data_IF_280308016705
#
_entry.id   IF_280308016705
#
_cell.length_a   1.000
_cell.length_b   1.000
_cell.length_c   1.000
_cell.angle_alpha   90.00
_cell.angle_beta   90.00
_cell.angle_gamma   90.00
#
_symmetry.space_group_name_H-M   'P 1'
#
loop_
_entity.id
_entity.type
_entity.pdbx_description
1 polymer ?
#
# COMPACT_ATOMS: atom_id res chain seq x y z
N UNK A 1 15.27 19.65 -0.63
CA UNK A 1 16.66 19.21 -0.80
C UNK A 1 16.42 18.65 -2.19
N UNK A 2 16.58 17.09 -2.81
CA UNK A 2 16.40 16.70 -4.09
C UNK A 2 15.77 17.09 -5.34
N UNK A 3 14.71 18.32 -5.20
CA UNK A 3 13.86 18.43 -6.16
C UNK A 3 14.45 19.96 -6.44
N UNK A 4 15.34 20.68 -5.24
CA UNK A 4 15.57 22.13 -5.81
C UNK A 4 16.87 22.01 -6.15
N UNK A 5 17.78 20.76 -5.94
CA UNK A 5 18.91 20.36 -6.40
C UNK A 5 18.64 20.02 -8.08
N UNK A 6 17.66 19.40 -8.21
CA UNK A 6 17.54 19.22 -9.90
C UNK A 6 16.92 19.69 -10.40
N UNK A 7 16.31 21.37 -10.03
CA UNK A 7 15.41 22.01 -10.75
C UNK A 7 15.31 23.71 -10.61
N UNK A 8 16.23 23.65 -9.54
CA UNK A 8 16.81 24.96 -9.03
C UNK A 8 15.81 25.98 -8.36
N UNK A 9 14.77 25.39 -8.27
CA UNK A 9 13.02 26.18 -7.58
C UNK A 9 12.81 25.19 -6.67
N UNK A 10 12.38 26.24 -5.53
CA UNK A 10 12.07 25.49 -4.13
C UNK A 10 10.24 26.10 -4.03
N UNK A 11 9.49 25.50 -3.76
CA UNK A 11 7.85 25.68 -3.45
C UNK A 11 8.27 25.80 -1.89
N UNK A 12 7.73 27.24 -1.40
CA UNK A 12 8.06 27.87 -0.45
C UNK A 12 7.10 27.39 0.58
N UNK A 13 5.78 26.86 0.38
CA UNK A 13 5.04 26.25 0.88
C UNK A 13 5.16 24.82 1.32
N UNK A 14 5.82 23.96 1.07
CA UNK A 14 6.14 23.14 1.05
C UNK A 14 4.81 21.76 0.08
N UNK A 15 5.37 20.94 -0.17
CA UNK A 15 4.25 19.84 -0.11
C UNK A 15 3.40 20.27 -1.94
N UNK A 16 4.48 20.24 -2.72
CA UNK A 16 4.16 20.84 -4.16
C UNK A 16 4.11 19.27 -4.49
N UNK A 17 5.04 18.86 -5.96
CA UNK A 17 4.81 17.62 -6.40
C UNK A 17 5.12 16.64 -6.05
N UNK A 18 5.73 16.52 -4.58
CA UNK A 18 6.51 15.59 -3.92
C UNK A 18 5.66 15.33 -2.51
N UNK A 19 4.31 15.84 -2.83
CA UNK A 19 3.46 15.32 -1.71
C UNK A 19 2.95 14.63 -2.00
N UNK A 20 2.06 13.18 -1.25
CA UNK A 20 1.51 11.83 -1.35
C UNK A 20 0.44 12.58 -1.77
N UNK A 21 -0.46 13.44 -2.22
CA UNK A 21 -1.52 14.28 -2.65
C UNK A 21 -1.34 13.90 -4.25
N UNK A 22 -0.74 13.66 -4.97
CA UNK A 22 -1.03 12.98 -6.24
C UNK A 22 -1.75 11.20 -6.07
N UNK A 23 -1.04 10.49 -5.09
CA UNK A 23 -2.01 8.94 -4.78
C UNK A 23 -3.42 9.40 -4.88
N UNK A 24 -3.99 10.58 -4.92
CA UNK A 24 -5.61 10.65 -4.73
C UNK A 24 -5.95 10.78 -6.46
N UNK A 25 -4.95 10.86 -7.60
CA UNK A 25 -5.52 10.80 -8.56
C UNK A 25 -5.23 9.16 -9.18
N UNK A 26 -4.02 8.51 -8.24
CA UNK A 26 -3.11 7.34 -8.96
C UNK A 26 -5.27 5.76 -7.82
N UNK A 27 -5.22 6.83 -6.73
CA UNK A 27 -7.02 5.76 -6.19
C UNK A 27 -7.88 6.11 -7.41
N UNK A 28 -8.34 7.20 -8.23
CA UNK A 28 -9.40 7.50 -9.06
C UNK A 28 -8.91 6.26 -10.09
N UNK A 29 -7.68 6.43 -10.64
CA UNK A 29 -7.25 5.33 -11.65
C UNK A 29 -7.53 4.13 -11.17
N UNK A 30 -7.37 3.88 -10.33
CA UNK A 30 -7.30 2.17 -9.74
C UNK A 30 -8.80 1.77 -9.17
N UNK A 31 -9.80 3.15 -9.65
CA UNK A 31 -11.06 2.46 -9.00
C UNK A 31 -11.72 1.73 -10.51
N UNK A 32 -11.05 3.21 -11.48
CA UNK A 32 -11.39 2.45 -13.32
C UNK A 32 -11.09 0.81 -13.02
N UNK A 33 -9.48 0.62 -12.58
CA UNK A 33 -8.89 -0.26 -13.29
C UNK A 33 -9.49 -1.56 -12.19
N UNK A 34 -9.93 -1.02 -11.01
CA UNK A 34 -10.85 -2.68 -9.76
C UNK A 34 -12.01 -2.69 -10.55
N UNK A 35 -12.82 -2.09 -11.37
CA UNK A 35 -13.95 -2.25 -12.32
C UNK A 35 -14.05 -3.06 -13.27
N UNK A 36 -12.62 -2.92 -14.04
CA UNK A 36 -12.27 -3.95 -15.11
C UNK A 36 -12.02 -4.88 -14.81
N UNK A 37 -11.46 -5.65 -13.91
CA UNK A 37 -10.19 -6.65 -13.57
C UNK A 37 -11.80 -7.21 -12.79
N UNK A 38 -12.57 -6.84 -12.04
CA UNK A 38 -13.87 -7.15 -11.46
C UNK A 38 -14.84 -7.35 -12.66
N UNK A 39 -14.63 -7.91 -13.98
CA UNK A 39 -15.40 -8.55 -14.81
C UNK A 39 -14.78 -9.37 -15.37
N UNK A 40 -13.76 -9.54 -15.13
CA UNK A 40 -12.67 -11.14 -15.05
C UNK A 40 -12.64 -11.92 -13.85
N UNK A 41 -13.79 -11.21 -12.90
CA UNK A 41 -13.65 -12.24 -11.74
C UNK A 41 -12.57 -12.03 -10.79
N UNK A 42 -11.45 -10.76 -10.84
CA UNK A 42 -10.45 -10.31 -10.45
C UNK A 42 -10.37 -9.74 -8.93
N UNK A 43 -10.35 -9.86 -7.94
CA UNK A 43 -10.12 -8.82 -6.75
C UNK A 43 -9.39 -8.63 -5.89
N UNK A 44 -9.27 -7.40 -6.08
CA UNK A 44 -7.50 -7.54 -4.54
C UNK A 44 -8.12 -6.65 -3.68
N UNK A 45 -7.70 -6.87 -2.33
CA UNK A 45 -7.76 -6.52 -0.89
C UNK A 45 -6.36 -5.48 -0.36
N UNK A 46 -6.14 -5.07 0.17
CA UNK A 46 -5.19 -4.35 0.68
C UNK A 46 -5.29 -3.59 1.90
N UNK A 47 -4.32 -4.34 3.17
CA UNK A 47 -4.30 -3.85 4.66
C UNK A 47 -3.42 -3.34 5.48
N UNK A 48 -3.42 -2.88 6.24
CA UNK A 48 -2.09 -2.73 7.37
C UNK A 48 -1.81 -3.87 7.54
N UNK A 49 -0.91 -4.66 7.64
CA UNK A 49 -0.80 -5.83 8.47
C UNK A 49 0.68 -5.55 9.03
N UNK A 50 1.24 -4.50 9.45
CA UNK A 50 2.43 -4.28 10.38
C UNK A 50 2.56 -2.13 10.90
N UNK A 51 2.57 -2.47 11.75
CA UNK A 51 2.67 -0.71 12.28
C UNK A 51 3.12 -0.85 13.69
N UNK A 52 4.43 -0.62 13.14
CA UNK A 52 5.76 -0.58 14.63
C UNK A 52 5.78 -2.04 15.54
N UNK A 53 5.60 -2.31 16.37
CA UNK A 53 5.93 -3.65 17.25
C UNK A 53 4.16 -4.62 16.57
N UNK A 54 3.54 -3.80 16.44
CA UNK A 54 2.36 -4.55 15.81
C UNK A 54 2.26 -5.08 14.27
N UNK A 55 2.07 -6.66 14.27
CA UNK A 55 2.56 -7.73 13.05
C UNK A 55 1.68 -8.62 13.01
N UNK A 56 1.17 -9.15 11.83
CA UNK A 56 0.30 -10.02 11.39
C UNK A 56 1.09 -10.96 10.01
N UNK A 57 1.42 -12.00 10.74
CA UNK A 57 2.52 -13.17 9.54
C UNK A 57 1.20 -13.92 9.15
N UNK A 58 0.19 -13.74 8.82
CA UNK A 58 -0.79 -14.81 8.80
C UNK A 58 -0.84 -14.11 7.05
N UNK A 59 -0.81 -14.92 5.94
CA UNK A 59 -1.18 -14.69 4.70
C UNK A 59 -2.79 -15.29 4.62
N UNK A 60 -3.56 -14.60 4.32
CA UNK A 60 -4.98 -14.44 4.54
C UNK A 60 -5.61 -15.06 2.98
N UNK A 61 -6.71 -15.82 2.53
CA UNK A 61 -7.19 -16.54 1.35
C UNK A 61 -8.05 -14.80 1.07
N UNK A 62 -8.15 -14.51 -0.03
CA UNK A 62 -9.03 -12.97 -0.35
C UNK A 62 -10.77 -14.07 -0.06
N UNK A 63 -11.17 -13.34 0.47
CA UNK A 63 -12.83 -13.46 0.81
C UNK A 63 -13.38 -12.37 1.06
N UNK A 64 -15.01 -12.30 0.46
CA UNK A 64 -16.03 -11.43 0.42
C UNK A 64 -15.74 -10.76 2.26
N UNK A 65 -15.76 -12.12 3.39
CA UNK A 65 -15.80 -11.89 5.03
C UNK A 65 -14.87 -11.23 5.28
N UNK A 66 -13.40 -11.35 4.72
CA UNK A 66 -12.38 -11.11 5.07
C UNK A 66 -12.30 -9.15 4.61
N UNK A 67 -12.86 -8.90 3.06
CA UNK A 67 -12.60 -7.34 2.47
C UNK A 67 -13.18 -6.82 3.51
N UNK A 68 -14.50 -7.02 3.99
CA UNK A 68 -15.60 -6.63 4.95
C UNK A 68 -15.07 -6.27 6.17
N UNK A 69 -14.55 -7.14 7.07
CA UNK A 69 -13.80 -6.95 7.88
C UNK A 69 -12.97 -6.04 8.17
N UNK A 70 -12.14 -6.05 7.27
CA UNK A 70 -11.15 -4.83 6.89
C UNK A 70 -11.45 -3.81 6.47
N UNK A 71 -12.19 -3.55 5.60
CA UNK A 71 -13.10 -2.59 5.65
C UNK A 71 -13.80 -2.08 7.00
N UNK A 72 -14.16 -2.53 7.44
CA UNK A 72 -15.34 -2.02 8.71
C UNK A 72 -14.12 -2.00 10.13
N UNK A 73 -13.01 -2.21 9.62
CA UNK A 73 -11.84 -1.27 10.79
C UNK A 73 -11.23 -0.04 10.68
N UNK A 74 -11.07 0.49 11.27
CA UNK A 74 -11.00 1.86 11.45
C UNK A 74 -9.69 2.33 10.71
N UNK A 75 -9.01 1.30 10.35
CA UNK A 75 -7.48 1.48 10.12
C UNK A 75 -7.37 0.40 8.83
N UNK A 76 -7.90 -0.29 8.62
CA UNK A 76 -7.94 -0.87 7.25
C UNK A 76 -7.28 -1.87 7.49
N UNK A 77 -7.58 -3.05 8.68
CA UNK A 77 -6.50 -3.91 9.52
C UNK A 77 -7.00 -4.85 9.92
N UNK A 78 -6.34 -6.15 9.80
CA UNK A 78 -6.45 -7.45 10.82
C UNK A 78 -6.16 -7.17 12.25
N UNK A 79 -5.01 -6.34 12.55
CA UNK A 79 -4.37 -6.15 13.72
C UNK A 79 -5.05 -5.56 15.09
N UNK A 80 -4.90 -5.54 16.02
CA UNK A 80 -6.06 -5.41 17.16
C UNK A 80 -6.01 -3.61 17.09
N UNK A 81 -7.32 -3.21 17.53
CA UNK A 81 -7.54 -1.60 17.41
C UNK A 81 -7.64 -0.50 18.31
N UNK A 82 -7.05 -1.94 19.19
CA UNK A 82 -6.84 -0.84 20.59
C UNK A 82 -5.70 -0.76 20.89
N UNK A 83 -5.07 -1.42 20.34
CA UNK A 83 -3.33 -1.66 20.67
C UNK A 83 -2.72 -0.35 19.98
N UNK A 84 -2.94 -0.18 17.88
CA UNK A 84 -2.69 0.59 17.27
C UNK A 84 -3.30 1.61 17.47
N UNK A 85 -4.67 2.08 18.64
CA UNK A 85 -5.22 3.31 19.12
C UNK A 85 -4.05 3.77 20.43
N UNK A 86 -3.63 2.70 20.83
CA UNK A 86 -2.62 3.67 22.35
C UNK A 86 -1.32 3.88 21.47
N UNK A 87 -0.65 3.29 20.58
CA UNK A 87 0.60 3.38 19.51
C UNK A 87 0.39 4.72 18.89
N UNK A 88 -0.61 4.85 18.15
CA UNK A 88 -1.11 6.21 17.39
C UNK A 88 -0.69 7.48 18.77
N UNK A 89 -1.58 7.43 19.83
CA UNK A 89 -1.93 8.22 21.00
C UNK A 89 -0.29 8.63 21.77
N UNK A 90 0.62 7.28 21.96
CA UNK A 90 2.03 7.78 22.24
C UNK A 90 3.04 8.35 21.32
N UNK A 91 3.02 8.18 20.11
CA UNK A 91 3.59 8.77 19.29
C UNK A 91 2.88 10.23 18.80
N UNK A 92 1.64 10.73 19.01
CA UNK A 92 1.29 11.74 18.87
C UNK A 92 1.42 12.67 20.26
N UNK A 93 1.94 12.24 21.48
CA UNK A 93 2.29 13.02 22.45
C UNK A 93 4.00 12.90 22.29
N UNK A 94 4.76 11.97 21.55
CA UNK A 94 5.67 12.36 21.40
C UNK A 94 6.23 13.12 19.88
N UNK A 95 5.14 13.38 19.52
CA UNK A 95 5.41 14.11 18.70
C UNK A 95 6.53 13.51 17.19
N UNK A 96 6.14 12.24 17.11
CA UNK A 96 6.35 11.34 16.08
C UNK A 96 6.22 10.60 15.71
N UNK A 97 6.36 9.74 14.45
CA UNK A 97 5.92 9.40 13.32
C UNK A 97 6.52 7.46 13.27
N UNK A 98 5.64 6.93 12.34
CA UNK A 98 5.96 5.43 12.31
C UNK A 98 5.60 5.23 10.80
N UNK A 99 6.59 4.43 10.32
CA UNK A 99 6.17 3.50 9.18
C UNK A 99 5.06 2.32 9.58
N UNK A 100 5.25 1.39 8.15
CA UNK A 100 4.64 0.29 8.38
C UNK A 100 4.40 -0.48 7.02
N UNK A 101 3.85 -1.59 7.43
CA UNK A 101 3.46 -2.79 5.87
C UNK A 101 2.00 -2.73 5.97
N UNK A 102 1.92 -2.29 4.35
CA UNK A 102 0.67 -2.44 3.72
C UNK A 102 0.89 -4.45 2.92
N UNK A 103 0.00 -5.34 3.10
CA UNK A 103 -0.09 -6.18 2.23
C UNK A 103 -1.41 -6.05 1.67
N UNK A 104 -1.36 -6.69 0.54
CA UNK A 104 -2.32 -7.04 -0.01
C UNK A 104 -2.13 -8.01 -1.16
N UNK A 105 -3.94 -8.89 -1.21
CA UNK A 105 -3.90 -9.85 -2.09
C UNK A 105 -4.68 -9.58 -3.28
N UNK A 106 -4.42 -10.53 -4.34
CA UNK A 106 -5.01 -10.43 -5.90
C UNK A 106 -5.43 -12.01 -6.20
N UNK A 107 -6.89 -12.02 -6.05
CA UNK A 107 -7.26 -13.62 -6.39
C UNK A 107 -8.90 -13.42 -6.80
N UNK A 108 -9.74 -14.56 -7.21
CA UNK A 108 -8.05 -15.07 -8.43
C UNK A 108 -7.13 -14.83 -9.26
N UNK A 109 -6.44 -15.34 -10.00
CA UNK A 109 -5.82 -14.78 -10.64
C UNK A 109 -5.81 -16.10 -11.86
N UNK A 110 -6.54 -16.14 -13.23
CA UNK A 110 -7.09 -17.12 -13.93
C UNK A 110 -5.85 -16.80 -15.45
N UNK A 111 -5.32 -15.54 -15.22
CA UNK A 111 -4.51 -15.59 -16.55
C UNK A 111 -2.90 -15.47 -16.44
N UNK A 112 -1.63 -16.36 -17.05
CA UNK A 112 -0.17 -15.91 -16.92
C UNK A 112 -0.24 -14.31 -17.34
N UNK A 113 -0.25 -13.75 -16.30
CA UNK A 113 0.23 -12.03 -16.52
C UNK A 113 1.66 -11.58 -16.46
N UNK A 114 2.02 -10.96 -17.42
CA UNK A 114 3.47 -10.29 -18.23
C UNK A 114 4.00 -10.80 -18.38
N UNK A 115 5.14 -10.21 -19.30
CA UNK A 115 5.81 -10.21 -20.02
C UNK A 115 7.18 -11.39 -19.66
N UNK A 116 7.90 -11.54 -21.12
CA UNK A 116 8.85 -12.72 -20.61
C UNK A 116 10.13 -11.69 -20.38
N UNK A 117 10.93 -11.67 -19.88
CA UNK A 117 12.21 -10.95 -19.63
C UNK A 117 12.60 -9.78 -18.90
N UNK A 118 11.56 -8.76 -19.36
CA UNK A 118 11.89 -7.54 -19.09
C UNK A 118 10.63 -6.90 -18.10
N UNK A 119 9.25 -6.97 -18.73
CA UNK A 119 8.21 -6.48 -17.85
C UNK A 119 7.22 -8.07 -17.63
N UNK A 120 8.02 -8.46 -16.57
CA UNK A 120 7.66 -9.44 -15.92
C UNK A 120 6.84 -8.81 -14.67
N UNK A 121 5.61 -9.80 -14.45
CA UNK A 121 4.56 -8.89 -13.58
C UNK A 121 4.94 -8.62 -12.15
N UNK A 122 6.15 -9.18 -11.63
CA UNK A 122 6.23 -8.52 -10.40
C UNK A 122 7.47 -7.72 -10.35
N UNK A 123 8.32 -7.41 -11.48
CA UNK A 123 9.12 -6.54 -11.89
C UNK A 123 7.84 -5.16 -12.60
N UNK A 124 7.05 -5.45 -12.62
CA UNK A 124 6.25 -4.31 -13.15
C UNK A 124 5.58 -3.79 -11.78
N UNK A 125 5.17 -4.74 -10.89
CA UNK A 125 4.69 -4.28 -9.28
C UNK A 125 5.68 -3.89 -8.61
N UNK A 126 6.84 -4.17 -8.74
CA UNK A 126 7.82 -3.57 -7.96
C UNK A 126 8.10 -1.89 -7.94
N UNK A 127 8.06 -1.87 -9.66
CA UNK A 127 7.97 -0.49 -10.32
C UNK A 127 6.78 0.38 -9.91
N UNK A 128 5.70 -0.24 -9.73
CA UNK A 128 4.45 0.92 -9.41
C UNK A 128 4.82 0.98 -7.61
N UNK A 129 5.08 -0.49 -6.99
CA UNK A 129 4.76 0.15 -5.67
C UNK A 129 5.63 0.88 -5.18
N UNK A 130 7.17 0.76 -5.62
CA UNK A 130 7.88 1.81 -5.17
C UNK A 130 7.98 3.11 -5.93
N UNK A 131 7.36 3.53 -6.59
CA UNK A 131 6.35 4.52 -7.28
C UNK A 131 5.65 5.49 -5.87
N UNK A 132 5.51 4.75 -4.76
CA UNK A 132 4.13 5.31 -4.22
C UNK A 132 5.78 6.25 -3.24
N UNK A 133 4.93 7.41 -3.12
CA UNK A 133 5.43 7.84 -1.96
C UNK A 133 5.64 7.47 -0.69
N UNK A 134 7.02 7.67 -0.07
CA UNK A 134 7.66 6.67 1.08
C UNK A 134 7.84 5.59 1.19
N UNK A 135 7.03 5.22 -0.15
CA UNK A 135 7.71 3.49 0.00
C UNK A 135 9.15 2.97 -0.33
N UNK A 136 9.64 2.18 0.40
CA UNK A 136 11.35 1.98 0.83
C UNK A 136 11.48 0.63 0.63
N UNK A 137 10.70 -0.60 0.01
CA UNK A 137 10.42 -1.71 0.06
C UNK A 137 9.57 -2.26 -1.04
N UNK A 138 9.52 -3.51 -1.35
CA UNK A 138 8.23 -4.23 -2.10
C UNK A 138 8.85 -5.85 -1.78
N UNK A 139 8.24 -6.83 -1.26
CA UNK A 139 7.95 -8.01 -1.84
C UNK A 139 6.79 -9.17 -1.79
N UNK A 140 6.95 -10.12 -2.49
CA UNK A 140 5.87 -10.72 -2.91
C UNK A 140 6.23 -12.74 -2.23
N UNK A 141 5.16 -12.71 -1.40
CA UNK A 141 4.78 -13.89 -0.55
C UNK A 141 5.62 -13.77 0.20
N UNK A 142 6.72 -15.24 0.32
CA UNK A 142 7.36 -15.02 1.30
C UNK A 142 8.80 -13.98 1.71
N UNK A 143 8.95 -13.33 0.88
CA UNK A 143 10.02 -12.09 0.64
C UNK A 143 10.92 -12.24 1.46
N UNK A 144 11.79 -11.32 2.13
CA UNK A 144 12.90 -11.29 2.84
C UNK A 144 13.21 -12.29 3.78
N UNK A 145 12.21 -12.79 3.62
CA UNK A 145 11.98 -13.83 5.38
C UNK A 145 12.84 -14.97 5.13
#
# INVERSE_FOLDING_TARGET
FSYERKFGIVDPYGGGRSSARETACRVAAGVVAAKFLAHLEIYSLAYLSEIGPLTTREFFPFTEELAKYIHNSPYNSPLEETEIRKLLHSLKEERDSLGGVVSFITSPLHEPLGEPLFDKIQALLAHAMMSIPAAKGFEIGLGFA
#
